data_IF_320969490975
#
_entry.id   IF_320969490975
#
_cell.length_a   1.000
_cell.length_b   1.000
_cell.length_c   1.000
_cell.angle_alpha   90.00
_cell.angle_beta   90.00
_cell.angle_gamma   90.00
#
_symmetry.space_group_name_H-M   'P 1'
#
loop_
_entity.id
_entity.type
_entity.pdbx_description
1 polymer ?
#
# COMPACT_ATOMS: atom_id res chain seq x y z
N UNK A 1 -10.96 -1.60 5.86
CA UNK A 1 -9.41 -1.80 6.35
C UNK A 1 -8.59 -0.08 5.84
N UNK A 2 -8.36 0.62 6.57
CA UNK A 2 -8.16 2.23 5.83
C UNK A 2 -6.53 1.98 5.67
N UNK A 3 -5.90 2.22 4.49
CA UNK A 3 -4.88 2.24 4.06
C UNK A 3 -4.52 3.69 3.33
N UNK A 4 -2.99 3.86 2.94
CA UNK A 4 -2.86 5.10 1.80
C UNK A 4 -2.99 4.64 0.65
N UNK A 5 -2.77 5.44 -0.41
CA UNK A 5 -2.66 6.00 -2.04
C UNK A 5 -2.21 6.78 -2.41
N UNK A 6 -1.47 6.49 -2.96
CA UNK A 6 -0.47 7.21 -3.99
C UNK A 6 -1.12 7.01 -5.20
N UNK A 7 -1.39 7.53 -5.98
CA UNK A 7 -2.05 7.70 -7.15
C UNK A 7 -1.61 8.65 -8.12
N UNK A 8 -1.81 8.36 -9.64
CA UNK A 8 -0.78 9.14 -10.28
C UNK A 8 -1.54 9.87 -10.91
N UNK A 9 -3.21 10.22 -10.43
CA UNK A 9 -4.04 10.93 -10.63
C UNK A 9 -4.22 11.91 -10.00
N UNK A 10 -3.38 12.31 -8.76
CA UNK A 10 -3.75 12.91 -7.97
C UNK A 10 -2.44 13.73 -7.52
N UNK A 11 -2.77 15.07 -6.69
CA UNK A 11 -1.35 15.77 -6.39
C UNK A 11 -1.15 15.11 -4.67
N UNK A 12 -1.59 14.53 -3.59
CA UNK A 12 -1.57 14.09 -2.70
C UNK A 12 -1.52 12.95 -2.64
N UNK A 13 -0.91 12.11 -1.03
CA UNK A 13 -1.47 10.49 -1.20
C UNK A 13 -2.90 11.05 0.21
N UNK A 14 -3.65 10.13 0.34
CA UNK A 14 -4.88 10.05 0.38
C UNK A 14 -5.19 8.92 1.22
N UNK A 15 -6.03 8.64 2.57
CA UNK A 15 -6.13 7.79 3.01
C UNK A 15 -7.54 7.25 2.63
N UNK A 16 -7.73 6.10 1.96
CA UNK A 16 -8.81 5.32 1.40
C UNK A 16 -9.03 3.89 2.17
N UNK A 17 -10.65 3.47 1.92
CA UNK A 17 -10.83 2.23 2.17
C UNK A 17 -10.42 1.26 1.19
N UNK A 18 -9.74 0.20 1.87
CA UNK A 18 -9.35 -1.28 1.27
C UNK A 18 -10.45 -2.08 1.64
N UNK A 19 -10.90 -2.55 0.26
CA UNK A 19 -11.58 -3.69 0.15
C UNK A 19 -10.69 -5.35 0.48
N UNK A 20 -11.20 -5.59 1.34
CA UNK A 20 -11.26 -6.90 2.35
C UNK A 20 -11.79 -8.35 1.74
N UNK A 21 -11.65 -9.63 1.97
CA UNK A 21 -11.85 -10.75 1.98
C UNK A 21 -11.64 -11.34 3.13
N UNK A 22 -12.72 -11.52 4.13
CA UNK A 22 -12.33 -12.64 5.28
C UNK A 22 -12.89 -14.25 5.01
N UNK A 23 -11.91 -14.83 5.54
CA UNK A 23 -12.07 -16.10 5.61
C UNK A 23 -13.49 -16.63 6.73
N UNK A 24 -14.24 -17.14 6.05
CA UNK A 24 -15.80 -17.19 6.64
C UNK A 24 -15.24 -18.71 7.49
N UNK A 25 -14.69 -19.19 7.30
CA UNK A 25 -14.38 -20.89 7.83
C UNK A 25 -13.58 -21.33 9.10
N UNK A 26 -12.47 -20.58 9.75
CA UNK A 26 -11.50 -20.80 10.66
C UNK A 26 -11.38 -19.43 11.41
N UNK A 27 -11.06 -19.48 12.79
CA UNK A 27 -10.73 -18.98 13.81
C UNK A 27 -9.65 -18.07 13.92
N UNK A 28 -9.12 -17.24 12.54
CA UNK A 28 -8.00 -16.44 12.85
C UNK A 28 -8.25 -15.13 12.25
N UNK A 29 -9.31 -14.32 11.85
CA UNK A 29 -10.36 -13.06 11.89
C UNK A 29 -9.11 -12.50 10.68
N UNK A 30 -8.20 -13.36 9.82
CA UNK A 30 -7.38 -12.55 9.14
C UNK A 30 -8.11 -12.09 7.61
N UNK A 31 -8.21 -10.71 7.61
CA UNK A 31 -8.42 -10.18 6.51
C UNK A 31 -7.19 -10.33 5.03
N UNK A 32 -7.71 -10.19 3.96
CA UNK A 32 -7.05 -10.41 2.94
C UNK A 32 -7.19 -9.22 2.09
N UNK A 33 -6.10 -8.92 2.00
CA UNK A 33 -6.85 -7.29 1.39
C UNK A 33 -7.00 -7.82 -0.47
N UNK A 34 -7.63 -6.67 -1.32
CA UNK A 34 -7.93 -6.53 -2.60
C UNK A 34 -7.53 -5.80 -3.18
N UNK A 35 -6.38 -5.23 -2.90
CA UNK A 35 -5.59 -3.98 -4.20
C UNK A 35 -5.72 -3.73 -5.33
N UNK A 36 -6.33 -4.91 -5.91
CA UNK A 36 -6.81 -4.59 -7.28
C UNK A 36 -7.59 -3.53 -7.72
N UNK A 37 -9.04 -3.64 -5.60
CA UNK A 37 -9.69 -2.67 -6.52
C UNK A 37 -9.52 -1.18 -6.16
N UNK A 38 -8.44 -0.99 -6.13
CA UNK A 38 -8.41 0.20 -5.89
C UNK A 38 -7.49 1.02 -7.04
N UNK A 39 -6.00 0.23 -7.86
CA UNK A 39 -5.32 -0.16 -8.40
C UNK A 39 -6.02 -0.59 -9.89
N UNK A 40 -6.48 0.24 -10.72
CA UNK A 40 -7.30 -0.03 -12.13
C UNK A 40 -6.50 0.50 -12.68
N UNK A 41 -6.23 -1.03 -13.28
CA UNK A 41 -4.73 -1.13 -14.42
C UNK A 41 -4.94 -2.43 -14.94
N UNK A 42 -5.57 -3.47 -14.93
CA UNK A 42 -5.38 -4.85 -14.67
C UNK A 42 -4.99 -5.07 -16.60
N UNK A 43 -5.70 -4.10 -17.45
CA UNK A 43 -5.76 -4.28 -18.50
C UNK A 43 -4.27 -4.12 -19.30
N UNK A 44 -3.80 -3.44 -18.66
CA UNK A 44 -2.07 -2.66 -18.93
C UNK A 44 -1.22 -3.77 -18.42
N UNK A 45 -1.50 -4.27 -16.84
CA UNK A 45 -0.84 -5.11 -15.86
C UNK A 45 -1.73 -6.18 -15.13
N UNK A 46 -1.43 -7.36 -15.66
CA UNK A 46 -2.47 -8.25 -15.02
C UNK A 46 -2.29 -8.51 -13.94
N UNK A 47 -1.03 -8.53 -13.35
CA UNK A 47 -0.60 -8.90 -12.00
C UNK A 47 -0.35 -7.52 -10.91
N UNK A 48 -0.80 -7.92 -9.78
CA UNK A 48 -0.04 -6.53 -9.57
C UNK A 48 1.18 -7.34 -8.37
N UNK A 49 2.58 -6.35 -8.06
CA UNK A 49 3.34 -6.23 -7.17
C UNK A 49 3.17 -6.24 -5.98
N UNK A 50 3.71 -7.21 -4.94
CA UNK A 50 3.73 -6.74 -3.47
C UNK A 50 5.18 -6.80 -2.98
N UNK A 51 5.54 -5.91 -1.89
CA UNK A 51 6.69 -6.38 -1.35
C UNK A 51 6.08 -5.93 0.53
N UNK A 52 7.08 -6.12 1.08
CA UNK A 52 7.03 -6.14 2.65
C UNK A 52 8.10 -5.18 3.34
N UNK A 53 7.45 -3.89 3.85
CA UNK A 53 8.34 -3.01 4.35
C UNK A 53 8.60 -2.96 5.70
N UNK A 54 9.52 -3.06 6.29
CA UNK A 54 10.01 -2.72 7.59
C UNK A 54 10.79 -1.26 7.98
N UNK A 55 9.95 -0.46 9.04
CA UNK A 55 10.58 0.82 9.35
C UNK A 55 10.37 0.43 10.87
N UNK A 56 12.09 0.84 11.12
CA UNK A 56 12.07 1.38 12.67
C UNK A 56 12.14 2.77 13.01
N UNK A 57 11.24 3.29 14.46
CA UNK A 57 11.70 4.10 14.59
C UNK A 57 11.95 4.01 16.22
N UNK A 58 13.02 4.39 17.00
CA UNK A 58 13.39 4.14 17.95
C UNK A 58 13.23 2.97 18.57
N UNK A 59 12.56 2.28 19.21
CA UNK A 59 12.06 0.87 20.05
C UNK A 59 11.26 0.33 18.85
N UNK A 60 10.69 0.86 18.44
CA UNK A 60 9.18 0.36 17.65
C UNK A 60 9.33 0.12 16.02
N UNK A 61 9.05 -1.36 15.79
CA UNK A 61 8.96 -1.81 14.85
C UNK A 61 7.82 -1.87 13.89
N UNK A 62 7.94 -1.47 12.64
CA UNK A 62 6.37 -0.75 11.85
C UNK A 62 6.94 -1.58 10.64
N UNK A 63 5.67 -2.64 10.63
CA UNK A 63 5.80 -3.52 8.98
C UNK A 63 4.52 -2.74 8.31
N UNK A 64 4.58 -2.78 7.09
CA UNK A 64 3.48 -2.33 5.41
C UNK A 64 4.17 -3.13 4.64
N UNK A 65 2.72 -3.83 4.07
CA UNK A 65 2.63 -4.13 2.52
C UNK A 65 2.07 -3.00 1.52
N UNK A 66 3.52 -3.15 0.66
CA UNK A 66 3.10 -1.91 -0.09
C UNK A 66 2.42 -2.62 -1.56
N UNK A 67 1.63 -2.36 -2.32
CA UNK A 67 0.91 -3.00 -3.61
C UNK A 67 1.12 -2.23 -4.67
N UNK A 68 1.48 -2.54 -5.72
CA UNK A 68 1.83 -1.64 -6.40
C UNK A 68 1.95 -1.83 -7.99
N UNK A 69 1.49 -1.27 -9.38
CA UNK A 69 1.71 -1.53 -10.62
C UNK A 69 2.79 -1.03 -10.69
N UNK A 70 3.83 -1.02 -11.52
CA UNK A 70 4.76 -0.72 -12.59
C UNK A 70 5.06 -0.78 -13.75
N UNK A 71 4.84 0.16 -14.93
CA UNK A 71 5.14 -0.29 -15.97
C UNK A 71 4.91 0.87 -16.82
N UNK A 72 5.91 0.71 -17.81
CA UNK A 72 5.94 1.94 -18.99
C UNK A 72 4.71 2.36 -19.89
N UNK A 73 4.07 1.99 -19.35
CA UNK A 73 2.44 2.23 -20.49
C UNK A 73 1.51 2.63 -19.56
N UNK A 74 2.23 2.73 -18.37
CA UNK A 74 1.50 3.83 -16.82
C UNK A 74 1.72 5.20 -17.13
N UNK A 75 0.90 5.76 -16.10
CA UNK A 75 0.82 7.00 -16.44
C UNK A 75 2.05 7.57 -15.02
N UNK A 76 3.23 8.62 -14.99
CA UNK A 76 4.05 8.96 -14.22
C UNK A 76 3.63 9.29 -12.84
N UNK A 77 3.78 9.03 -11.54
CA UNK A 77 3.11 9.23 -10.34
C UNK A 77 4.45 10.27 -9.68
N UNK A 78 3.89 11.41 -9.63
CA UNK A 78 4.75 12.48 -9.34
C UNK A 78 4.99 12.57 -8.18
N UNK A 79 3.94 11.82 -7.03
CA UNK A 79 4.16 11.44 -5.75
C UNK A 79 5.43 10.22 -5.35
N UNK A 80 5.69 9.80 -6.16
CA UNK A 80 6.39 8.29 -6.06
C UNK A 80 8.10 8.88 -6.76
N UNK A 81 8.26 10.06 -6.94
CA UNK A 81 9.45 10.62 -7.99
C UNK A 81 11.00 10.47 -7.38
N UNK A 82 10.99 10.11 -5.79
CA UNK A 82 12.23 10.27 -4.95
C UNK A 82 12.32 8.49 -5.03
N UNK A 83 11.17 7.81 -4.93
CA UNK A 83 11.67 5.99 -5.15
C UNK A 83 12.85 5.62 -6.25
N UNK A 84 12.04 5.94 -7.51
CA UNK A 84 12.94 5.91 -8.85
C UNK A 84 12.50 6.99 -9.33
N UNK A 85 13.65 7.13 -10.60
CA UNK A 85 13.91 8.95 -11.42
C UNK A 85 12.18 8.42 -12.05
N UNK A 86 11.58 7.50 -12.31
CA UNK A 86 10.37 7.56 -13.62
C UNK A 86 9.48 7.08 -12.57
N UNK A 87 8.88 6.59 -11.96
CA UNK A 87 8.17 5.90 -11.04
C UNK A 87 6.76 5.69 -12.06
N UNK A 88 5.94 4.66 -12.26
CA UNK A 88 4.95 4.76 -13.80
C UNK A 88 3.91 4.03 -13.20
N UNK A 89 2.71 4.61 -12.62
CA UNK A 89 1.93 3.41 -11.55
C UNK A 89 1.23 3.99 -10.66
N UNK A 90 0.25 3.23 -9.96
CA UNK A 90 -0.39 3.98 -8.46
C UNK A 90 0.34 2.35 -7.81
N UNK A 91 0.40 3.20 -6.49
CA UNK A 91 1.03 2.56 -5.21
C UNK A 91 0.25 2.65 -4.21
N UNK A 92 -0.46 1.32 -3.05
CA UNK A 92 -1.02 1.22 -1.90
C UNK A 92 -0.38 0.75 -0.96
N UNK A 93 -0.25 1.37 0.41
CA UNK A 93 0.23 1.07 1.60
C UNK A 93 -0.39 0.59 2.56
N UNK A 94 -0.34 -0.50 3.61
CA UNK A 94 -0.90 -0.93 4.49
C UNK A 94 -0.13 -1.78 5.44
N UNK A 95 -0.80 -0.99 6.82
CA UNK A 95 -0.42 -1.37 7.78
C UNK A 95 -0.31 -2.87 8.05
N UNK A 96 1.02 -3.58 8.40
CA UNK A 96 0.58 -5.02 9.21
C UNK A 96 0.35 -4.94 10.61
N UNK A 97 -0.51 -6.25 11.30
CA UNK A 97 -0.24 -6.50 12.29
C UNK A 97 0.90 -6.62 13.20
N UNK A 98 0.56 -6.49 14.17
CA UNK A 98 2.33 -6.59 15.30
C UNK A 98 2.30 -8.00 15.69
N UNK A 99 0.95 -8.54 15.60
CA UNK A 99 1.01 -10.01 16.02
C UNK A 99 1.02 -11.04 15.69
N UNK A 100 0.33 -10.85 14.01
CA UNK A 100 0.09 -11.84 12.71
C UNK A 100 0.12 -10.80 11.37
N UNK A 101 0.68 -11.67 10.62
CA UNK A 101 0.69 -10.95 9.22
C UNK A 101 -0.57 -10.60 8.68
N UNK A 102 -1.94 -10.14 9.16
CA UNK A 102 -2.96 -9.56 9.05
C UNK A 102 -2.74 -7.63 8.63
N UNK A 103 -3.43 -7.57 8.05
CA UNK A 103 -3.33 -6.13 7.52
C UNK A 103 -4.60 -5.34 8.95
N UNK A 104 -4.24 -4.44 8.74
CA UNK A 104 -4.74 -3.22 10.17
C UNK A 104 -5.44 -2.27 9.90
N UNK A 105 -6.03 -1.15 10.66
CA UNK A 105 -6.15 -0.05 9.99
C UNK A 105 -4.88 0.89 10.16
N UNK A 106 -4.76 1.59 9.44
CA UNK A 106 -3.70 2.77 9.39
C UNK A 106 -4.11 3.98 10.31
N UNK A 107 -3.57 4.17 11.53
CA UNK A 107 -3.65 5.07 12.72
C UNK A 107 -2.91 6.92 12.19
N UNK A 108 -3.15 7.72 12.92
CA UNK A 108 -2.21 8.79 12.42
C UNK A 108 -1.04 8.80 11.98
N UNK A 109 -0.70 8.34 13.15
CA UNK A 109 1.31 8.21 13.04
C UNK A 109 1.78 7.25 11.53
N UNK A 110 1.11 6.14 11.08
CA UNK A 110 1.10 5.64 10.43
C UNK A 110 1.10 5.97 8.91
N UNK A 111 0.51 7.57 8.89
CA UNK A 111 0.50 8.46 7.36
C UNK A 111 1.75 8.85 7.67
N UNK A 112 2.18 9.36 8.44
CA UNK A 112 3.94 10.20 8.35
C UNK A 112 4.96 9.24 8.21
N UNK A 113 4.99 7.73 8.55
CA UNK A 113 5.71 6.85 8.36
C UNK A 113 5.76 6.32 6.87
N UNK A 114 4.64 6.14 6.28
CA UNK A 114 4.38 5.61 4.75
C UNK A 114 4.97 6.77 4.13
N UNK A 115 4.80 7.56 4.47
CA UNK A 115 5.17 8.86 3.39
C UNK A 115 6.42 8.87 3.17
N UNK A 116 7.21 8.66 4.44
CA UNK A 116 8.43 8.87 4.44
C UNK A 116 8.86 7.45 3.91
N UNK A 117 8.48 6.23 3.95
CA UNK A 117 8.80 5.38 3.35
C UNK A 117 9.29 5.73 1.81
N UNK A 118 7.55 5.95 1.56
CA UNK A 118 7.42 6.23 0.04
C UNK A 118 7.95 7.53 -0.59
N UNK A 119 8.92 7.81 0.01
CA UNK A 119 9.45 9.85 -0.11
C UNK A 119 11.19 9.29 -0.19
N UNK A 120 11.80 7.56 -0.04
CA UNK A 120 13.13 7.07 0.32
C UNK A 120 13.51 6.22 -1.01
#
# INVERSE_FOLDING_TARGET
LQCRLYSSLWSKPCQVAMLTRCSDHSCSGKCFPVPESLLDCATVQPCMHNCLVTQHEGRHTYQFYVYFKQHYHLRANPLLSSIDHIFQGDAVIMRVGATDSSVVNMRGRDSSLTDFIMHR
#
